data_IF_407566833606
#
_entry.id   IF_407566833606
#
_cell.length_a   1.000
_cell.length_b   1.000
_cell.length_c   1.000
_cell.angle_alpha   90.00
_cell.angle_beta   90.00
_cell.angle_gamma   90.00
#
_symmetry.space_group_name_H-M   'P 1'
#
loop_
_entity.id
_entity.type
_entity.pdbx_description
1 polymer ?
#
# COMPACT_ATOMS: atom_id res chain seq x y z
N UNK A 1 7.12 -23.67 11.00
CA UNK A 1 6.09 -22.64 11.47
C UNK A 1 5.97 -21.56 10.98
N UNK A 2 5.13 -21.57 10.97
CA UNK A 2 4.26 -20.69 10.07
C UNK A 2 2.67 -19.43 10.54
N UNK A 3 2.60 -17.98 9.92
CA UNK A 3 1.30 -17.99 10.57
C UNK A 3 0.40 -18.62 10.15
N UNK A 4 -0.36 -19.01 11.12
CA UNK A 4 -1.97 -19.37 10.89
C UNK A 4 -2.92 -18.76 9.95
N UNK A 5 -3.76 -19.13 9.27
CA UNK A 5 -4.74 -18.80 8.29
C UNK A 5 -6.02 -18.11 8.95
N UNK A 6 -6.17 -18.23 10.69
CA UNK A 6 -6.92 -17.45 11.38
C UNK A 6 -5.93 -16.53 11.96
N UNK A 7 -5.12 -16.28 12.49
CA UNK A 7 -4.15 -15.29 12.87
C UNK A 7 -4.10 -14.29 11.80
N UNK A 8 -3.76 -14.72 10.20
CA UNK A 8 -3.95 -13.80 8.80
C UNK A 8 -5.35 -12.97 8.91
N UNK A 9 -6.50 -14.38 8.92
CA UNK A 9 -7.60 -13.48 8.86
C UNK A 9 -7.97 -12.69 9.58
N UNK A 10 -7.89 -12.65 11.11
CA UNK A 10 -8.26 -11.90 11.90
C UNK A 10 -7.39 -10.37 11.88
N UNK A 11 -6.15 -10.43 11.41
CA UNK A 11 -5.34 -9.51 11.49
C UNK A 11 -5.64 -8.57 9.96
N UNK A 12 -5.95 -9.10 8.84
CA UNK A 12 -6.48 -8.19 8.27
C UNK A 12 -8.21 -8.01 8.32
N UNK A 13 -9.21 -8.47 8.95
CA UNK A 13 -10.71 -7.90 9.39
C UNK A 13 -10.15 -6.83 10.06
N UNK A 14 -9.32 -6.90 11.06
CA UNK A 14 -8.86 -5.72 11.97
C UNK A 14 -8.41 -4.17 11.09
N UNK A 15 -7.37 -4.40 10.40
CA UNK A 15 -6.64 -3.68 8.97
C UNK A 15 -8.08 -3.29 8.69
N UNK A 16 -9.18 -3.46 8.21
CA UNK A 16 -10.09 -3.71 6.41
C UNK A 16 -10.80 -2.37 7.50
N UNK A 17 -11.62 -3.36 8.64
CA UNK A 17 -13.00 -2.69 9.42
C UNK A 17 -11.82 -0.81 10.20
N UNK A 18 -11.00 -1.09 10.35
CA UNK A 18 -9.90 0.26 11.25
C UNK A 18 -10.30 0.86 9.63
N UNK A 19 -9.63 0.80 8.66
CA UNK A 19 -10.13 1.75 7.22
C UNK A 19 -11.51 2.23 7.15
N UNK A 20 -12.26 1.45 6.67
CA UNK A 20 -13.79 1.30 6.42
C UNK A 20 -14.46 2.24 7.65
N UNK A 21 -14.22 2.36 8.85
CA UNK A 21 -14.36 2.97 9.83
C UNK A 21 -13.96 4.46 9.48
N UNK A 22 -12.34 4.69 9.63
CA UNK A 22 -12.40 5.77 9.36
C UNK A 22 -12.72 6.44 8.58
N UNK A 23 -12.30 6.21 7.30
CA UNK A 23 -12.87 6.79 5.73
C UNK A 23 -13.88 6.12 5.21
N UNK A 24 -15.00 5.92 6.24
CA UNK A 24 -16.51 6.16 5.94
C UNK A 24 -17.14 7.27 5.12
N UNK A 25 -17.55 7.16 3.98
CA UNK A 25 -18.01 8.44 3.19
C UNK A 25 -17.06 9.31 2.44
N UNK A 26 -15.79 8.88 2.56
CA UNK A 26 -14.63 9.56 1.73
C UNK A 26 -14.55 8.72 0.31
N UNK A 27 -15.54 7.93 -0.29
CA UNK A 27 -15.51 6.85 -1.24
C UNK A 27 -13.60 5.86 -1.19
N UNK A 28 -13.52 5.68 -0.06
CA UNK A 28 -12.30 4.76 0.02
C UNK A 28 -13.34 3.22 0.72
N UNK A 29 -12.67 2.40 0.12
CA UNK A 29 -13.16 0.94 0.34
C UNK A 29 -12.12 -0.31 0.59
N UNK A 30 -11.80 -0.78 1.39
CA UNK A 30 -11.11 -1.84 1.74
C UNK A 30 -11.97 -3.08 1.66
N UNK A 31 -11.85 -4.02 1.36
CA UNK A 31 -12.09 -5.16 0.66
C UNK A 31 -10.90 -6.09 1.09
N UNK A 32 -11.50 -7.60 1.95
CA UNK A 32 -10.22 -8.16 2.33
C UNK A 32 -10.37 -9.66 0.78
N UNK A 33 -9.39 -9.92 0.45
CA UNK A 33 -8.69 -10.56 -0.67
C UNK A 33 -8.29 -11.97 -0.04
N UNK A 34 -8.99 -13.05 -0.52
CA UNK A 34 -8.08 -14.26 -0.72
C UNK A 34 -7.34 -14.54 -1.71
N UNK A 35 -5.84 -14.54 -1.39
CA UNK A 35 -4.53 -15.17 -2.30
C UNK A 35 -5.20 -16.60 -3.23
N UNK A 36 -5.21 -16.61 -4.36
CA UNK A 36 -5.05 -17.73 -5.12
C UNK A 36 -4.46 -18.80 -5.26
N UNK A 37 -3.16 -18.31 -4.69
CA UNK A 37 -2.15 -19.75 -4.30
C UNK A 37 -2.06 -20.64 -2.67
N UNK A 38 -1.13 -21.44 -2.89
CA UNK A 38 -1.44 -22.87 -2.24
C UNK A 38 -1.77 -22.60 -0.59
N UNK A 39 -0.89 -21.01 -0.11
CA UNK A 39 -1.28 -20.46 1.06
C UNK A 39 -2.48 -20.05 1.69
N UNK A 40 -3.08 -19.51 0.36
CA UNK A 40 -4.78 -18.98 1.00
C UNK A 40 -4.51 -17.73 1.94
N UNK A 41 -3.20 -17.40 1.85
CA UNK A 41 -4.03 -15.85 3.03
C UNK A 41 -4.25 -14.84 2.26
N UNK A 42 -5.06 -14.45 2.96
CA UNK A 42 -5.93 -13.00 2.84
C UNK A 42 -5.11 -11.54 3.24
N UNK A 43 -5.57 -10.65 2.17
CA UNK A 43 -4.75 -8.87 2.46
C UNK A 43 -6.12 -8.37 2.24
N UNK A 44 -5.73 -6.85 2.56
CA UNK A 44 -6.53 -5.93 2.37
C UNK A 44 -6.48 -5.03 0.49
N UNK A 45 -7.37 -5.14 -0.24
CA UNK A 45 -7.52 -4.81 -1.20
C UNK A 45 -8.58 -3.13 -1.18
N UNK A 46 -7.47 -2.02 -1.05
CA UNK A 46 -8.28 -0.88 -1.16
C UNK A 46 -8.22 0.07 -2.30
N UNK A 47 -9.39 0.54 -2.14
CA UNK A 47 -9.75 1.35 -3.34
C UNK A 47 -9.80 2.59 -3.10
N UNK A 48 -9.24 3.89 -3.74
CA UNK A 48 -8.86 4.78 -2.91
C UNK A 48 -9.26 5.84 -3.97
N UNK A 49 -10.04 7.53 -3.83
CA UNK A 49 -9.78 8.44 -4.95
C UNK A 49 -8.39 8.92 -4.68
N UNK A 50 -7.85 9.92 -5.77
CA UNK A 50 -6.76 10.48 -5.81
C UNK A 50 -6.64 11.60 -4.40
N UNK A 51 -7.81 12.15 -4.62
CA UNK A 51 -7.92 13.35 -3.55
C UNK A 51 -7.62 12.79 -1.95
N UNK A 52 -7.55 12.05 -1.51
CA UNK A 52 -7.64 11.38 -0.56
C UNK A 52 -6.73 10.44 0.06
N UNK A 53 -5.69 10.17 -1.11
CA UNK A 53 -4.95 9.53 -1.03
C UNK A 53 -4.11 9.89 0.27
N UNK A 54 -3.60 11.09 0.08
CA UNK A 54 -2.19 11.87 1.29
C UNK A 54 -2.85 10.93 2.40
N UNK A 55 -4.12 11.92 2.89
CA UNK A 55 -4.54 11.38 4.24
C UNK A 55 -4.62 9.97 4.45
N UNK A 56 -5.08 9.16 3.42
CA UNK A 56 -4.95 7.45 3.75
C UNK A 56 -3.62 7.01 3.83
N UNK A 57 -2.53 7.42 3.58
CA UNK A 57 -1.28 7.32 3.52
C UNK A 57 -0.79 7.18 4.64
N UNK A 58 -0.83 8.64 5.08
CA UNK A 58 -0.27 8.93 6.37
C UNK A 58 -0.65 8.13 7.68
N UNK A 59 -2.43 8.54 7.63
CA UNK A 59 -2.72 7.92 8.55
C UNK A 59 -2.28 6.30 8.74
N UNK A 60 -2.61 5.02 7.32
CA UNK A 60 -2.13 4.14 7.35
C UNK A 60 -0.56 3.57 8.02
N UNK A 61 0.21 4.58 7.54
CA UNK A 61 1.68 4.82 7.98
C UNK A 61 2.18 4.79 9.51
N UNK A 62 1.00 5.90 10.32
CA UNK A 62 1.37 6.64 11.91
C UNK A 62 0.29 5.97 12.53
N UNK A 63 -0.69 5.52 12.55
CA UNK A 63 -1.88 5.01 13.34
C UNK A 63 -2.28 3.88 12.56
N UNK A 64 -1.77 2.93 11.53
CA UNK A 64 -2.37 1.59 11.46
C UNK A 64 -0.33 0.49 11.37
N UNK A 65 0.21 1.40 11.33
CA UNK A 65 1.72 0.61 11.71
C UNK A 65 2.20 0.02 10.11
N UNK A 66 1.63 0.31 9.15
CA UNK A 66 1.92 -0.07 7.58
C UNK A 66 3.46 0.84 7.16
N UNK A 67 3.85 -0.59 7.65
CA UNK A 67 5.89 0.28 7.77
C UNK A 67 6.91 0.14 6.69
N UNK A 68 6.12 -0.47 5.99
CA UNK A 68 6.88 -0.95 4.79
C UNK A 68 6.34 -0.71 3.22
N UNK A 69 7.00 -0.17 2.31
CA UNK A 69 6.60 0.13 0.69
C UNK A 69 6.94 -0.68 -0.01
N UNK A 70 6.65 -1.76 -0.64
CA UNK A 70 7.01 -3.03 -1.29
C UNK A 70 7.08 -2.39 -3.11
N UNK A 71 6.33 -2.22 -3.77
CA UNK A 71 5.96 -1.40 -4.68
C UNK A 71 5.53 -1.06 -4.95
N UNK A 72 5.73 0.37 -5.95
CA UNK A 72 4.75 1.09 -6.80
C UNK A 72 4.61 0.89 -8.45
N UNK A 73 3.41 0.69 -8.67
CA UNK A 73 3.27 0.37 -10.05
C UNK A 73 2.17 1.58 -11.03
N UNK A 74 2.38 1.34 -12.11
CA UNK A 74 1.54 2.53 -12.93
C UNK A 74 1.27 1.79 -14.10
N UNK A 75 0.07 1.69 -14.52
CA UNK A 75 -0.69 1.60 -15.67
C UNK A 75 -1.73 2.63 -16.26
N UNK A 76 -0.98 2.02 -17.42
CA UNK A 76 -2.28 3.38 -18.79
C UNK A 76 -3.04 2.35 -19.31
N UNK A 77 -4.82 2.77 -19.29
CA UNK A 77 -5.74 2.21 -20.32
C UNK A 77 -6.04 3.30 -21.12
N UNK A 78 -5.74 3.13 -22.37
CA UNK A 78 -5.67 4.38 -23.47
C UNK A 78 -6.88 3.86 -23.70
N UNK A 79 -7.95 2.71 -23.64
CA UNK A 79 -9.35 2.69 -23.87
C UNK A 79 -10.30 2.78 -22.96
N UNK A 80 -9.50 2.94 -21.87
CA UNK A 80 -10.14 3.45 -20.71
C UNK A 80 -11.75 4.67 -21.11
N UNK A 81 -12.44 4.45 -19.79
CA UNK A 81 -13.54 5.47 -19.41
C UNK A 81 -12.55 6.96 -19.22
N UNK A 82 -13.27 7.98 -18.98
CA UNK A 82 -12.81 9.49 -18.46
C UNK A 82 -12.35 9.24 -17.03
N UNK A 83 -12.56 8.75 -16.28
CA UNK A 83 -12.29 8.26 -14.82
C UNK A 83 -11.29 7.30 -14.63
N UNK A 84 -10.39 5.96 -15.93
CA UNK A 84 -9.64 5.37 -15.71
C UNK A 84 -8.82 5.42 -16.50
N UNK A 85 -8.27 6.61 -17.04
CA UNK A 85 -6.68 6.49 -18.33
C UNK A 85 -5.74 5.71 -17.34
N UNK A 86 -5.66 6.29 -16.33
CA UNK A 86 -4.47 5.46 -15.70
C UNK A 86 -4.72 4.96 -14.27
N UNK A 87 -4.16 3.63 -13.56
CA UNK A 87 -4.27 3.60 -12.63
C UNK A 87 -2.61 3.40 -11.94
N UNK A 88 -2.93 3.75 -10.65
CA UNK A 88 -1.28 3.45 -9.39
C UNK A 88 -1.86 2.73 -8.86
N UNK A 89 -1.26 1.87 -8.85
CA UNK A 89 -1.18 0.34 -7.63
C UNK A 89 -0.12 0.18 -6.54
N UNK A 90 -0.41 0.45 -5.50
CA UNK A 90 0.52 0.18 -4.13
C UNK A 90 0.45 -0.63 -3.40
N UNK A 91 1.64 -1.39 -3.40
CA UNK A 91 1.78 -2.73 -2.47
C UNK A 91 2.58 -2.46 -1.12
N UNK A 92 1.79 -2.28 -0.29
CA UNK A 92 2.49 -1.93 1.16
C UNK A 92 2.31 -3.38 2.15
N UNK A 93 3.04 -2.87 3.23
CA UNK A 93 3.11 -4.22 4.75
C UNK A 93 3.12 -3.43 5.82
N UNK A 94 2.11 -4.14 6.36
CA UNK A 94 2.60 -4.18 7.93
C UNK A 94 3.25 -5.58 8.66
N UNK A 95 4.61 -4.89 8.83
CA UNK A 95 5.64 -6.17 9.68
C UNK A 95 6.16 -5.75 10.82
N UNK A 96 5.93 -6.60 11.73
CA UNK A 96 7.00 -6.61 13.51
C UNK A 96 8.14 -6.34 13.24
N UNK A 97 8.51 -5.68 12.08
CA UNK A 97 9.69 -5.24 12.01
C UNK A 97 10.61 -3.68 12.85
N UNK A 98 11.10 -4.47 13.83
CA UNK A 98 11.21 -2.99 14.15
C UNK A 98 13.03 -2.94 14.47
N UNK A 99 13.68 -1.51 14.09
CA UNK A 99 15.60 -1.44 14.17
C UNK A 99 16.10 -2.05 15.42
N UNK A 100 17.14 -2.94 15.43
CA UNK A 100 17.20 -3.65 16.06
C UNK A 100 18.71 -3.23 17.16
N UNK A 101 18.79 -3.58 18.24
CA UNK A 101 19.52 -2.57 19.48
C UNK A 101 20.97 -3.22 18.92
N UNK A 102 22.20 -2.68 18.90
CA UNK A 102 23.36 -3.65 18.77
C UNK A 102 23.29 -4.71 19.52
N UNK A 103 23.95 -5.97 18.91
CA UNK A 103 24.70 -6.78 19.77
C UNK A 103 22.98 -7.79 20.10
N UNK A 104 22.01 -7.61 19.55
CA UNK A 104 20.70 -8.34 20.20
C UNK A 104 20.22 -8.80 19.00
N UNK A 105 19.44 -9.74 19.06
CA UNK A 105 18.72 -10.08 17.91
C UNK A 105 16.94 -10.43 18.44
N UNK A 106 15.68 -10.21 17.93
CA UNK A 106 14.28 -9.71 17.96
C UNK A 106 13.77 -11.37 17.62
N UNK A 107 13.49 -12.42 18.43
CA UNK A 107 13.13 -13.63 17.93
C UNK A 107 11.33 -13.86 17.83
N UNK A 108 10.84 -13.81 16.79
CA UNK A 108 9.51 -13.68 16.18
C UNK A 108 9.43 -15.91 16.87
N UNK A 109 8.50 -16.03 17.17
CA UNK A 109 7.11 -17.27 17.17
C UNK A 109 5.87 -17.13 16.71
N UNK A 110 5.98 -17.69 14.89
CA UNK A 110 4.95 -17.19 14.12
C UNK A 110 3.34 -17.70 14.65
N UNK A 111 3.55 -18.50 15.51
CA UNK A 111 2.13 -19.13 16.23
C UNK A 111 1.49 -18.86 17.54
N UNK A 112 2.76 -18.08 18.18
CA UNK A 112 2.40 -17.14 18.70
C UNK A 112 2.38 -15.27 19.22
N UNK A 113 2.46 -15.31 17.44
CA UNK A 113 2.16 -13.23 16.93
C UNK A 113 0.95 -13.09 17.27
N UNK A 114 0.54 -11.64 17.38
CA UNK A 114 -1.13 -11.38 17.99
C UNK A 114 -0.99 -10.05 17.33
N UNK A 115 -1.93 -9.69 16.95
CA UNK A 115 -2.54 -8.59 16.48
C UNK A 115 -1.37 -7.82 15.64
N UNK A 116 -0.79 -6.38 16.01
CA UNK A 116 0.05 -5.77 15.28
C UNK A 116 1.39 -6.27 14.64
N UNK A 117 1.35 -7.77 15.80
CA UNK A 117 3.14 -8.45 15.16
C UNK A 117 2.41 -9.65 14.41
N UNK A 118 0.98 -9.56 13.65
CA UNK A 118 1.07 -10.25 12.32
C UNK A 118 1.28 -9.72 11.26
N UNK A 119 2.12 -10.11 10.36
CA UNK A 119 2.03 -9.29 8.78
C UNK A 119 1.08 -9.83 8.34
N UNK A 120 0.86 -7.95 7.83
CA UNK A 120 -0.48 -7.42 6.41
C UNK A 120 0.06 -6.83 5.67
N UNK A 121 -0.63 -7.40 4.47
CA UNK A 121 -0.10 -7.23 2.65
C UNK A 121 -1.42 -6.01 2.69
N UNK A 122 -1.06 -4.82 1.81
CA UNK A 122 -2.18 -3.88 1.18
C UNK A 122 -1.80 -3.94 0.20
N UNK A 123 -2.93 -3.88 -0.76
CA UNK A 123 -2.94 -3.26 -2.33
C UNK A 123 -3.85 -1.93 -2.61
N UNK A 124 -3.20 -1.12 -2.42
CA UNK A 124 -4.02 0.13 -2.49
C UNK A 124 -4.42 0.54 -4.37
N UNK A 125 -5.55 0.69 -5.12
CA UNK A 125 -6.04 1.05 -6.62
C UNK A 125 -6.35 2.17 -6.42
N UNK A 126 -5.58 2.82 -7.18
CA UNK A 126 -6.08 4.63 -7.34
C UNK A 126 -6.12 4.89 -9.04
N UNK A 127 -7.19 5.20 -9.61
CA UNK A 127 -7.54 4.98 -10.64
C UNK A 127 -7.47 6.79 -10.81
N UNK A 128 -6.71 7.02 -11.62
CA UNK A 128 -6.67 8.48 -12.55
C UNK A 128 -7.67 9.10 -13.47
N UNK A 129 -8.01 9.78 -14.19
CA UNK A 129 -8.76 10.48 -15.31
C UNK A 129 -7.66 10.39 -16.53
N UNK A 130 -8.76 10.09 -17.21
CA UNK A 130 -8.07 9.90 -18.98
C UNK A 130 -7.61 11.24 -19.83
N UNK A 131 -6.44 11.72 -19.30
CA UNK A 131 -5.97 13.41 -19.90
C UNK A 131 -4.29 13.02 -20.04
N UNK A 132 -3.97 13.44 -20.94
CA UNK A 132 -2.24 13.54 -21.34
C UNK A 132 -1.45 13.82 -19.72
N UNK A 133 -1.54 13.65 -19.14
CA UNK A 133 -0.91 14.81 -17.73
C UNK A 133 -1.57 14.22 -16.56
N UNK A 134 -1.43 12.76 -16.45
CA UNK A 134 -1.48 12.03 -15.02
C UNK A 134 -0.80 12.40 -13.93
N UNK A 135 -1.06 12.88 -13.06
CA UNK A 135 -0.56 13.08 -11.52
C UNK A 135 -1.28 12.77 -10.46
N UNK A 136 -0.40 12.69 -9.04
CA UNK A 136 -0.38 12.10 -8.11
C UNK A 136 0.28 12.86 -6.74
N UNK A 137 -0.18 13.10 -5.39
CA UNK A 137 0.83 13.55 -5.12
C UNK A 137 1.82 12.13 -4.49
N UNK A 138 3.17 12.33 -4.24
CA UNK A 138 4.41 11.67 -3.73
C UNK A 138 3.96 10.99 -1.88
N UNK A 139 4.42 9.72 -1.96
CA UNK A 139 4.46 9.50 -0.79
C UNK A 139 6.05 9.14 -0.76
N UNK A 140 6.86 9.26 -1.20
CA UNK A 140 8.41 9.67 -0.69
C UNK A 140 8.43 9.52 0.72
N UNK A 141 8.05 10.97 1.19
CA UNK A 141 7.78 11.39 2.37
C UNK A 141 7.72 10.67 3.89
N UNK A 142 6.76 9.71 3.26
CA UNK A 142 5.46 8.74 3.73
C UNK A 142 6.18 7.23 4.17
N UNK A 143 6.83 6.93 3.04
CA UNK A 143 7.81 5.43 2.90
C UNK A 143 8.95 6.04 2.11
N UNK A 144 10.37 5.99 2.36
CA UNK A 144 11.10 6.41 2.02
C UNK A 144 11.37 5.17 0.88
N UNK A 145 11.12 4.66 0.66
CA UNK A 145 11.26 3.18 -0.09
C UNK A 145 10.57 3.29 -1.14
N UNK A 146 9.59 4.45 -1.55
CA UNK A 146 8.65 4.87 -2.42
C UNK A 146 9.51 5.82 -3.39
N UNK A 147 10.67 5.96 -2.94
CA UNK A 147 11.43 7.20 -3.95
C UNK A 147 11.82 6.41 -5.66
N UNK A 148 12.63 5.72 -5.32
CA UNK A 148 13.04 4.48 -6.62
C UNK A 148 11.38 4.00 -7.28
N UNK A 149 10.67 3.46 -6.67
CA UNK A 149 9.55 3.22 -7.52
C UNK A 149 8.69 4.04 -8.28
N UNK A 150 8.64 5.47 -7.53
CA UNK A 150 7.66 6.39 -8.41
C UNK A 150 8.82 6.72 -9.47
N UNK A 151 10.10 6.93 -9.28
CA UNK A 151 11.19 7.47 -10.32
C UNK A 151 11.33 6.61 -11.27
N UNK A 152 10.58 5.27 -11.42
CA UNK A 152 10.58 3.80 -11.97
C UNK A 152 9.30 4.43 -12.92
N UNK A 153 8.02 4.39 -12.39
CA UNK A 153 6.81 4.79 -12.10
C UNK A 153 6.53 5.68 -13.29
N UNK A 154 7.00 6.89 -13.11
CA UNK A 154 6.94 8.41 -13.57
C UNK A 154 7.97 7.83 -15.48
N UNK A 155 9.46 7.45 -15.50
CA UNK A 155 9.41 7.38 -16.51
C UNK A 155 9.49 5.91 -17.55
N UNK A 156 8.59 5.18 -17.06
CA UNK A 156 8.21 3.98 -18.04
C UNK A 156 6.92 4.73 -18.38
N UNK A 157 6.10 5.26 -17.27
CA UNK A 157 4.58 5.15 -18.26
C UNK A 157 3.91 6.67 -17.83
N UNK A 158 4.83 7.57 -17.30
CA UNK A 158 4.61 8.98 -17.34
C UNK A 158 3.54 9.27 -16.90
N UNK A 159 3.27 8.71 -15.13
CA UNK A 159 2.77 9.48 -14.30
C UNK A 159 3.56 10.15 -13.48
N UNK A 160 3.27 11.53 -13.03
CA UNK A 160 3.85 12.36 -12.47
C UNK A 160 3.37 11.99 -10.87
N UNK A 161 4.48 12.05 -10.09
CA UNK A 161 4.60 12.31 -8.65
C UNK A 161 4.75 13.54 -7.80
N UNK A 162 4.03 14.62 -8.16
CA UNK A 162 3.40 15.79 -7.18
C UNK A 162 4.54 15.85 -5.72
N UNK A 163 5.34 17.02 -6.39
CA UNK A 163 5.96 17.14 -4.42
C UNK A 163 7.44 16.25 -4.62
N UNK A 164 7.30 15.20 -5.37
CA UNK A 164 8.70 13.93 -5.43
C UNK A 164 10.20 15.02 -5.50
N UNK A 165 11.07 14.69 -4.68
CA UNK A 165 12.27 15.53 -4.21
C UNK A 165 13.24 14.76 -5.29
N UNK A 166 14.20 15.17 -6.25
CA UNK A 166 14.71 14.79 -6.94
C UNK A 166 14.48 13.70 -7.63
N UNK A 167 13.10 14.11 -8.57
CA UNK A 167 12.85 13.51 -9.41
C UNK A 167 13.46 13.52 -10.82
N UNK A 168 14.40 12.40 -11.41
CA UNK A 168 15.10 11.93 -12.77
C UNK A 168 15.01 10.83 -13.41
N UNK A 169 15.33 10.81 -14.45
CA UNK A 169 14.96 9.00 -15.49
C UNK A 169 16.43 8.85 -14.35
N UNK A 170 15.84 7.64 -14.27
CA UNK A 170 16.55 6.36 -13.88
C UNK A 170 16.84 4.70 -14.57
N UNK A 171 16.31 4.83 -15.83
CA UNK A 171 16.68 3.64 -16.83
C UNK A 171 17.32 4.13 -18.01
#
# INVERSE_FOLDING_TARGET
MAITLEQNAAAVTECADAINDRFSGSGINADIIQHSNAKKYSFVRIIAPPQHWQALAKWMKFELGVNYCSMITGTHFPDGGDERGWEVVYHLLRQPIVNQVPNTNTVFVAEKMLGTQVPVEFEIIISLPNNDTPSIPTVQHVWNGADWNEKETWDLVGINFEGHDNMHRVL
#
